data_IF_275767822878
#
_entry.id   IF_275767822878
#
_cell.length_a   1.000
_cell.length_b   1.000
_cell.length_c   1.000
_cell.angle_alpha   90.00
_cell.angle_beta   90.00
_cell.angle_gamma   90.00
#
_symmetry.space_group_name_H-M   'P 1'
#
loop_
_entity.id
_entity.type
_entity.pdbx_description
1 polymer ?
#
# COMPACT_ATOMS: atom_id res chain seq x y z
N UNK A 1 -24.76 7.05 -7.81
CA UNK A 1 -24.32 6.41 -6.43
C UNK A 1 -23.33 7.11 -5.71
N UNK A 2 -22.89 7.02 -4.70
CA UNK A 2 -22.16 7.85 -3.52
C UNK A 2 -20.97 6.47 -3.58
N UNK A 3 -20.27 6.43 -3.65
CA UNK A 3 -19.03 5.86 -3.66
C UNK A 3 -18.07 5.77 -2.03
N UNK A 4 -18.55 4.92 -0.99
CA UNK A 4 -18.01 5.12 0.00
C UNK A 4 -16.25 4.97 0.11
N UNK A 5 -15.21 5.69 0.43
CA UNK A 5 -14.13 6.16 0.35
C UNK A 5 -13.55 4.68 0.72
N UNK A 6 -12.08 3.69 0.16
CA UNK A 6 -11.80 3.03 0.36
C UNK A 6 -10.23 3.06 0.24
N UNK A 7 -9.75 2.21 0.82
CA UNK A 7 -8.09 2.01 0.74
C UNK A 7 -7.86 0.53 0.83
N UNK A 8 -6.73 0.59 0.39
CA UNK A 8 -6.23 -1.31 0.36
C UNK A 8 -5.10 -0.70 1.24
N UNK A 9 -4.54 -1.86 1.88
CA UNK A 9 -3.57 -2.17 2.69
C UNK A 9 -2.26 -3.87 2.38
N UNK A 10 -0.90 -3.39 1.41
CA UNK A 10 -0.69 -4.57 1.60
C UNK A 10 0.34 -4.46 2.67
N UNK A 11 0.65 -5.79 3.29
CA UNK A 11 1.53 -5.89 4.68
C UNK A 11 1.92 -6.66 4.97
N UNK A 12 3.30 -6.22 4.97
CA UNK A 12 4.51 -6.82 5.06
C UNK A 12 4.93 -7.34 6.19
N UNK A 13 4.50 -7.14 7.39
CA UNK A 13 4.56 -7.00 8.74
C UNK A 13 2.99 -7.15 9.94
N UNK A 14 2.96 -7.55 10.84
CA UNK A 14 3.09 -8.78 11.00
C UNK A 14 2.56 -9.58 9.94
N UNK A 15 3.17 -10.99 9.28
CA UNK A 15 2.79 -11.72 8.77
C UNK A 15 3.39 -13.50 9.07
N UNK A 16 3.25 -14.41 8.76
CA UNK A 16 2.99 -15.57 9.17
C UNK A 16 4.18 -16.17 7.91
N UNK A 17 5.29 -16.39 8.34
CA UNK A 17 6.05 -17.57 7.56
C UNK A 17 5.39 -18.89 7.36
N UNK A 18 5.85 -19.67 6.73
CA UNK A 18 5.30 -21.60 6.25
C UNK A 18 5.63 -22.16 7.54
N UNK A 19 6.18 -21.98 8.76
CA UNK A 19 6.34 -22.08 10.47
C UNK A 19 5.36 -22.06 10.70
N UNK A 20 4.94 -20.45 10.88
CA UNK A 20 3.38 -20.08 11.41
C UNK A 20 4.26 -19.08 12.49
N UNK A 21 5.48 -18.71 12.17
CA UNK A 21 6.60 -17.64 13.06
C UNK A 21 5.91 -16.21 12.22
N UNK A 22 5.89 -15.11 12.99
CA UNK A 22 5.48 -13.72 13.10
C UNK A 22 6.94 -13.73 12.23
N UNK A 23 6.69 -12.52 11.12
CA UNK A 23 7.94 -11.96 10.40
C UNK A 23 7.73 -11.61 9.74
N UNK A 24 9.13 -10.47 9.16
CA UNK A 24 8.75 -9.14 7.92
C UNK A 24 8.68 -9.74 6.65
N UNK A 25 7.92 -9.54 5.69
CA UNK A 25 8.07 -10.57 4.51
C UNK A 25 9.15 -9.34 3.40
N UNK A 26 9.46 -9.06 2.19
CA UNK A 26 10.18 -8.81 1.51
C UNK A 26 9.01 -8.25 0.54
N UNK A 27 9.21 -6.90 0.32
CA UNK A 27 8.58 -6.04 -0.72
C UNK A 27 9.06 -5.80 -1.96
N UNK A 28 8.18 -6.30 -3.06
CA UNK A 28 8.70 -6.14 -4.35
C UNK A 28 8.43 -5.19 -5.35
N UNK A 29 8.78 -5.15 -6.06
CA UNK A 29 8.90 -3.83 -7.02
C UNK A 29 7.59 -4.08 -7.73
N UNK A 30 7.23 -5.48 -8.10
CA UNK A 30 5.62 -5.52 -8.50
C UNK A 30 4.57 -5.20 -8.09
N UNK A 31 4.87 -5.52 -6.91
CA UNK A 31 3.41 -5.43 -6.05
C UNK A 31 3.16 -3.03 -5.75
N UNK A 32 4.25 -2.78 -5.82
CA UNK A 32 3.83 -1.19 -5.67
C UNK A 32 3.31 -0.65 -6.90
N UNK A 33 3.43 -1.24 -8.06
CA UNK A 33 2.95 -0.91 -9.43
C UNK A 33 1.86 -1.41 -9.19
N UNK A 34 1.10 -3.01 -9.19
CA UNK A 34 0.22 -3.13 -9.50
C UNK A 34 -0.80 -2.94 -8.80
N UNK A 35 -0.57 -2.98 -7.21
CA UNK A 35 -1.65 -2.39 -6.29
C UNK A 35 -2.20 -1.08 -6.77
N UNK A 36 -0.46 -0.24 -6.88
CA UNK A 36 -1.17 0.91 -7.18
C UNK A 36 -1.83 1.44 -8.62
N UNK A 37 -1.87 0.14 -9.60
CA UNK A 37 -3.19 0.58 -11.00
C UNK A 37 -4.29 0.13 -10.20
N UNK A 38 -4.18 -0.65 -9.66
CA UNK A 38 -5.50 -1.33 -9.11
C UNK A 38 -6.29 -0.16 -8.52
N UNK A 39 -5.49 0.40 -7.25
CA UNK A 39 -6.08 1.48 -6.21
C UNK A 39 -6.61 2.68 -7.06
N UNK A 40 -6.14 2.99 -8.51
CA UNK A 40 -6.44 4.06 -8.99
C UNK A 40 -7.47 3.31 -9.74
N UNK A 41 -7.40 2.03 -10.38
CA UNK A 41 -8.68 1.75 -11.40
C UNK A 41 -10.28 1.59 -10.57
N UNK A 42 -9.89 1.53 -9.64
CA UNK A 42 -11.37 1.14 -8.50
C UNK A 42 -11.51 2.47 -8.08
N UNK A 43 -10.90 3.71 -8.20
CA UNK A 43 -11.29 4.78 -7.82
C UNK A 43 -10.94 4.75 -5.94
N UNK A 44 -9.83 4.12 -5.23
CA UNK A 44 -9.87 3.85 -3.83
C UNK A 44 -8.32 5.20 -3.13
N UNK A 45 -9.00 5.55 -2.41
CA UNK A 45 -8.54 6.51 -2.02
C UNK A 45 -6.73 6.92 -1.35
N UNK A 46 -6.77 5.36 -0.97
CA UNK A 46 -5.76 5.14 -0.49
C UNK A 46 -4.79 3.74 -1.15
N UNK A 47 -3.70 3.40 -0.85
CA UNK A 47 -2.92 2.02 -0.92
C UNK A 47 -1.65 2.29 -0.01
N UNK A 48 -2.20 1.71 1.23
CA UNK A 48 -0.96 1.67 2.01
C UNK A 48 -0.05 0.30 2.02
N UNK A 49 1.59 0.74 1.68
CA UNK A 49 2.87 -0.47 1.46
C UNK A 49 3.10 -0.32 3.34
N UNK A 50 3.01 -1.37 4.02
CA UNK A 50 3.09 -1.25 5.26
C UNK A 50 4.26 -2.42 5.58
N UNK A 51 5.57 -2.20 5.92
CA UNK A 51 6.85 -2.90 6.61
C UNK A 51 7.41 -1.77 7.35
N UNK A 52 7.85 -2.40 8.71
CA UNK A 52 8.96 -1.62 9.01
C UNK A 52 10.72 -1.48 8.85
N UNK A 53 10.61 -2.26 7.80
CA UNK A 53 12.17 -2.46 7.56
C UNK A 53 12.75 -1.50 6.94
N UNK A 54 13.11 -0.59 7.29
CA UNK A 54 13.76 0.57 6.96
C UNK A 54 14.84 0.28 5.64
N UNK A 55 14.90 -0.72 5.00
CA UNK A 55 16.24 -0.12 3.77
C UNK A 55 14.80 -0.82 2.80
N UNK A 56 14.02 -1.32 3.31
CA UNK A 56 13.09 -1.54 2.26
C UNK A 56 11.91 -0.58 1.85
N UNK A 57 11.59 0.50 2.77
CA UNK A 57 10.95 1.73 3.19
C UNK A 57 11.94 2.65 1.51
N UNK A 58 13.24 2.64 2.64
CA UNK A 58 13.71 3.52 1.55
C UNK A 58 13.91 2.63 -0.14
N UNK A 59 14.11 1.13 -0.50
CA UNK A 59 13.56 1.01 -1.92
C UNK A 59 12.43 1.42 -2.22
N UNK A 60 10.98 1.38 -1.49
CA UNK A 60 10.49 1.71 -2.34
C UNK A 60 9.77 3.39 -2.54
N UNK A 61 10.72 4.01 -1.74
CA UNK A 61 10.62 5.22 -1.61
C UNK A 61 11.19 5.73 -2.84
N UNK A 62 12.30 5.12 -3.60
CA UNK A 62 13.47 5.40 -4.42
C UNK A 62 12.69 5.31 -5.59
N UNK A 63 11.78 4.17 -5.83
CA UNK A 63 11.39 3.45 -6.80
C UNK A 63 10.03 4.77 -7.46
N UNK A 64 9.07 5.00 -6.25
CA UNK A 64 8.22 5.89 -5.94
C UNK A 64 8.63 7.33 -6.55
N UNK A 65 9.79 8.00 -5.87
CA UNK A 65 10.68 9.20 -6.37
C UNK A 65 10.54 9.01 -7.96
N UNK A 66 11.29 8.11 -8.54
CA UNK A 66 11.69 7.75 -9.65
C UNK A 66 10.31 8.17 -10.58
N UNK A 67 9.41 7.73 -10.51
CA UNK A 67 8.29 7.51 -11.01
C UNK A 67 7.38 8.66 -10.69
N UNK A 68 7.68 9.49 -10.22
CA UNK A 68 6.43 10.45 -9.85
C UNK A 68 7.32 11.98 -9.89
N UNK A 69 8.60 12.17 -10.03
CA UNK A 69 9.67 13.55 -10.12
C UNK A 69 10.69 13.29 -10.78
N UNK A 70 10.97 12.00 -11.40
CA UNK A 70 12.04 11.21 -11.92
C UNK A 70 12.00 11.21 -13.46
N UNK A 71 13.11 10.75 -14.53
CA UNK A 71 12.92 10.73 -16.29
C UNK A 71 11.00 9.89 -16.20
N UNK A 72 10.84 9.16 -15.43
CA UNK A 72 9.96 8.01 -15.56
C UNK A 72 8.46 8.67 -15.87
N UNK A 73 8.20 10.15 -14.89
CA UNK A 73 7.40 10.49 -14.43
C UNK A 73 6.88 11.39 -15.97
N UNK A 74 7.77 11.94 -17.26
CA UNK A 74 7.81 12.15 -18.28
C UNK A 74 7.49 11.55 -19.56
N UNK A 75 7.39 9.66 -18.92
CA UNK A 75 7.86 8.59 -19.71
C UNK A 75 6.17 8.24 -20.04
N UNK A 76 5.87 7.91 -18.88
CA UNK A 76 4.22 7.32 -18.14
C UNK A 76 3.44 7.92 -17.35
N UNK A 77 2.66 9.09 -18.09
CA UNK A 77 1.90 9.77 -16.99
C UNK A 77 1.12 8.97 -16.36
N UNK A 78 0.44 7.67 -16.93
CA UNK A 78 -0.51 7.32 -16.01
C UNK A 78 0.01 6.23 -14.93
N UNK A 79 1.16 5.69 -15.39
CA UNK A 79 2.13 5.23 -14.18
C UNK A 79 2.54 6.34 -12.75
N UNK A 80 2.87 7.24 -13.08
CA UNK A 80 2.88 8.55 -12.02
C UNK A 80 1.54 8.22 -11.47
N UNK A 81 0.79 8.91 -11.96
CA UNK A 81 -0.73 9.11 -11.30
C UNK A 81 -1.28 8.00 -10.59
N UNK A 82 -0.87 6.69 -11.01
CA UNK A 82 -1.27 5.64 -10.32
C UNK A 82 -0.67 5.45 -8.59
N UNK A 83 0.79 6.13 -8.82
CA UNK A 83 1.29 6.00 -7.56
C UNK A 83 1.04 6.90 -6.45
N UNK A 84 0.38 8.30 -6.67
CA UNK A 84 -0.36 9.17 -5.82
C UNK A 84 -1.10 8.94 -5.08
N UNK A 85 -1.46 7.84 -5.09
CA UNK A 85 -2.58 6.81 -3.83
C UNK A 85 -1.96 6.40 -2.86
N UNK A 86 -0.25 6.05 -3.50
CA UNK A 86 0.70 4.69 -2.10
C UNK A 86 0.87 6.21 -1.38
N UNK A 87 1.20 4.87 0.22
CA UNK A 87 1.92 5.52 1.05
C UNK A 87 2.69 4.69 1.97
N UNK A 88 3.85 4.44 2.40
CA UNK A 88 4.59 4.16 3.19
C UNK A 88 4.40 4.25 4.64
N UNK A 89 4.15 2.83 4.90
CA UNK A 89 3.94 3.01 6.77
C UNK A 89 4.91 1.76 7.61
N UNK A 90 4.55 2.24 8.66
CA UNK A 90 5.82 1.67 9.79
C UNK A 90 5.07 0.21 9.80
N UNK A 91 3.51 0.28 10.55
CA UNK A 91 3.05 -1.07 10.70
C UNK A 91 1.38 -0.56 10.31
N UNK A 92 0.60 -1.73 10.36
CA UNK A 92 -0.55 -1.32 10.49
C UNK A 92 -1.96 -0.50 10.50
N UNK A 93 -0.92 -0.05 12.43
CA UNK A 93 -1.90 0.90 13.35
C UNK A 93 -1.41 1.84 12.46
N UNK A 94 -0.69 2.33 12.00
CA UNK A 94 -0.19 3.96 11.34
C UNK A 94 -0.95 3.80 10.49
N UNK A 95 -1.32 2.42 9.32
CA UNK A 95 -2.46 2.79 8.38
C UNK A 95 -3.80 2.90 8.66
N UNK A 96 -4.06 2.33 9.33
CA UNK A 96 -5.67 2.71 10.19
C UNK A 96 -5.40 4.04 11.45
N UNK A 97 -4.61 3.96 11.32
CA UNK A 97 -4.85 5.97 11.96
C UNK A 97 -4.67 6.98 11.21
N UNK A 98 -4.20 6.92 9.81
CA UNK A 98 -3.90 7.39 9.26
C UNK A 98 -5.26 7.45 8.41
N UNK A 99 -5.72 6.17 7.79
CA UNK A 99 -7.06 6.31 7.54
C UNK A 99 -8.34 6.59 7.74
N UNK A 100 -8.67 6.31 9.57
CA UNK A 100 -9.35 6.95 10.27
C UNK A 100 -9.27 8.30 10.29
N UNK A 101 -8.27 9.13 9.83
CA UNK A 101 -7.81 10.91 9.71
C UNK A 101 -8.77 11.04 8.88
N UNK A 102 -8.74 10.52 7.52
CA UNK A 102 -9.48 10.60 6.19
C UNK A 102 -11.13 10.40 6.76
N UNK A 103 -11.46 9.11 6.79
CA UNK A 103 -12.89 9.14 6.83
C UNK A 103 -13.27 9.02 8.22
N UNK A 104 -12.87 9.31 9.02
CA UNK A 104 -13.63 9.11 10.48
C UNK A 104 -13.78 8.15 11.07
N UNK A 105 -13.85 8.13 12.40
CA UNK A 105 -13.67 6.58 13.65
C UNK A 105 -13.98 5.63 13.13
N UNK A 106 -15.60 5.53 11.88
CA UNK A 106 -15.88 4.21 11.53
C UNK A 106 -15.17 3.96 10.38
N UNK A 107 -13.85 4.29 10.25
CA UNK A 107 -12.76 3.43 9.41
C UNK A 107 -12.87 1.73 9.73
N UNK A 108 -13.33 0.61 9.00
CA UNK A 108 -13.14 -0.72 10.00
C UNK A 108 -11.70 -1.19 8.33
N UNK A 109 -11.48 -1.96 9.31
CA UNK A 109 -10.33 -2.95 8.52
C UNK A 109 -11.31 -4.37 8.26
N UNK A 110 -10.59 -4.56 6.96
CA UNK A 110 -11.18 -5.97 6.70
C UNK A 110 -10.07 -6.42 6.03
N UNK A 111 -9.63 -8.03 6.80
CA UNK A 111 -9.06 -8.77 6.45
C UNK A 111 -9.39 -9.94 5.46
N UNK A 112 -8.37 -9.70 4.50
CA UNK A 112 -8.60 -11.02 3.60
C UNK A 112 -7.52 -12.60 3.75
N UNK A 113 -7.93 -13.18 3.55
CA UNK A 113 -7.37 -14.50 3.61
C UNK A 113 -8.09 -15.37 2.76
N UNK A 114 -6.77 -16.54 2.01
CA UNK A 114 -7.57 -17.76 1.17
C UNK A 114 -7.83 -18.60 2.17
N UNK A 115 -7.33 -19.28 3.27
CA UNK A 115 -7.69 -20.42 3.80
C UNK A 115 -8.91 -20.45 4.08
N UNK A 116 -9.58 -21.51 3.78
CA UNK A 116 -11.16 -22.12 4.06
C UNK A 116 -10.88 -22.49 5.62
N UNK A 117 -11.11 -21.60 6.36
CA UNK A 117 -11.42 -22.20 7.24
C UNK A 117 -13.37 -22.71 7.31
#
# INVERSE_FOLDING_TARGET
MIFKPMAIALVHHPVLDRRGDVVTSAVTNLDIHDLARLATTYNLSRYYLVTPAAEQQLLASRIIGHWQKGAGASYNPDRCQALDCLQVVNSFDDALADWRSLVGSEGLAMLTGASHQ
#
